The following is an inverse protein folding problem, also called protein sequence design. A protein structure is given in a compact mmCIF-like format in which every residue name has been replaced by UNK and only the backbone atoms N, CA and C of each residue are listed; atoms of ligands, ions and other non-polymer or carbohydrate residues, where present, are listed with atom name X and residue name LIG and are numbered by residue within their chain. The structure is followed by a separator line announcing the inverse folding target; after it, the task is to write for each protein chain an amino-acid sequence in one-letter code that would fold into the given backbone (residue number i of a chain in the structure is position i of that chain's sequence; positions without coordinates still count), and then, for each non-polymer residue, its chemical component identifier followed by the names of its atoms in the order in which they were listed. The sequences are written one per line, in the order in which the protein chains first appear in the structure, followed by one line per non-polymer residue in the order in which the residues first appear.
data_IF_048851181896
#
_entry.id   IF_048851181896
#
_cell.length_a   1.000
_cell.length_b   1.000
_cell.length_c   1.000
_cell.angle_alpha   90.00
_cell.angle_beta   90.00
_cell.angle_gamma   90.00
#
_symmetry.space_group_name_H-M   'P 1'
#
loop_
_entity.id
_entity.type
_entity.pdbx_description
1 polymer ?
#
# COMPACT_ATOMS: atom_id res chain seq x y z
N UNK A 1 7.38 6.34 -58.39
CA UNK A 1 8.73 5.95 -57.88
C UNK A 1 7.94 5.57 -55.94
N UNK A 2 9.42 3.83 -55.86
CA UNK A 2 9.78 4.04 -54.75
C UNK A 2 8.78 3.45 -53.76
N UNK A 3 8.31 2.38 -53.47
CA UNK A 3 7.54 2.28 -52.22
C UNK A 3 8.88 1.56 -51.35
N UNK A 4 9.19 2.09 -50.33
CA UNK A 4 10.33 1.82 -49.17
C UNK A 4 9.52 0.45 -48.59
N UNK A 5 10.58 -0.29 -48.27
CA UNK A 5 9.82 -1.74 -47.95
C UNK A 5 10.28 -1.41 -46.35
N UNK A 6 9.02 -2.77 -45.74
CA UNK A 6 9.77 -2.76 -44.11
C UNK A 6 10.78 -3.98 -44.46
N UNK A 7 12.06 -4.04 -44.08
CA UNK A 7 12.56 -5.01 -43.29
C UNK A 7 12.34 -5.99 -42.37
N UNK A 8 11.93 -7.18 -42.50
CA UNK A 8 11.41 -8.27 -41.86
C UNK A 8 11.13 -8.26 -40.37
N UNK A 9 9.90 -6.78 -40.56
CA UNK A 9 9.22 -7.08 -39.24
C UNK A 9 8.87 -8.74 -38.75
N UNK A 10 9.29 -9.17 -37.80
CA UNK A 10 8.84 -10.27 -37.64
C UNK A 10 8.04 -9.89 -35.97
N UNK A 11 6.59 -9.66 -36.09
CA UNK A 11 5.70 -9.53 -34.97
C UNK A 11 5.14 -10.67 -34.53
N UNK A 12 4.84 -11.06 -32.89
CA UNK A 12 4.60 -12.11 -32.40
C UNK A 12 3.25 -11.59 -31.84
N UNK A 13 2.22 -12.27 -32.04
CA UNK A 13 1.02 -11.79 -31.56
C UNK A 13 0.61 -12.62 -30.32
N UNK A 14 -0.22 -11.90 -29.66
CA UNK A 14 -0.31 -13.06 -28.05
C UNK A 14 -1.84 -12.64 -27.65
N UNK A 15 -2.64 -13.72 -27.16
CA UNK A 15 -4.16 -13.31 -26.53
C UNK A 15 -3.79 -12.41 -25.13
N UNK A 16 -4.67 -11.61 -25.00
CA UNK A 16 -4.74 -10.99 -23.58
C UNK A 16 -5.87 -11.02 -22.79
N UNK A 17 -5.97 -11.71 -21.41
CA UNK A 17 -7.06 -12.06 -20.98
C UNK A 17 -7.39 -10.93 -19.51
N UNK A 18 -8.57 -10.34 -19.26
CA UNK A 18 -8.25 -9.91 -17.79
C UNK A 18 -9.27 -10.62 -17.01
N UNK A 19 -8.78 -11.17 -16.58
CA UNK A 19 -9.89 -11.78 -15.30
C UNK A 19 -10.33 -11.19 -14.18
N UNK A 20 -12.12 -11.34 -14.58
CA UNK A 20 -13.04 -10.80 -13.63
C UNK A 20 -13.13 -11.19 -11.86
N UNK A 21 -12.92 -12.06 -12.07
CA UNK A 21 -13.37 -12.82 -10.55
C UNK A 21 -11.97 -13.59 -9.90
N UNK A 22 -11.42 -12.41 -9.47
CA UNK A 22 -10.11 -12.59 -8.65
C UNK A 22 -10.18 -12.96 -7.29
N UNK A 23 -10.10 -14.06 -6.33
CA UNK A 23 -9.80 -13.88 -5.31
C UNK A 23 -8.55 -13.44 -4.41
N UNK A 24 -7.95 -12.25 -5.06
CA UNK A 24 -6.52 -12.23 -4.65
C UNK A 24 -6.02 -10.78 -5.17
N UNK A 25 -6.01 -9.91 -4.33
CA UNK A 25 -5.40 -8.06 -4.48
C UNK A 25 -4.60 -8.39 -4.91
N UNK A 26 -3.79 -7.67 -6.50
CA UNK A 26 -2.15 -7.18 -6.78
C UNK A 26 -2.20 -5.95 -5.96
N UNK A 27 -1.28 -5.99 -5.63
CA UNK A 27 -0.02 -4.49 -5.46
C UNK A 27 1.25 -4.46 -5.33
N UNK A 28 1.49 -3.48 -5.75
CA UNK A 28 3.03 -3.13 -5.54
C UNK A 28 4.14 -2.79 -4.90
N UNK A 29 5.19 -3.76 -4.31
CA UNK A 29 6.02 -3.32 -3.49
C UNK A 29 7.09 -2.63 -4.53
N UNK A 30 7.84 -1.61 -4.37
CA UNK A 30 8.79 -0.60 -4.51
C UNK A 30 9.64 -1.03 -3.35
N UNK A 31 10.80 -0.99 -3.87
CA UNK A 31 12.68 -0.87 -3.22
C UNK A 31 13.07 0.27 -3.51
N UNK A 32 13.63 0.96 -3.05
CA UNK A 32 14.84 2.08 -3.79
C UNK A 32 15.83 1.26 -3.98
N UNK A 33 16.28 1.74 -5.18
CA UNK A 33 17.80 1.19 -6.01
C UNK A 33 19.09 1.11 -4.90
N UNK A 34 19.00 2.24 -4.48
CA UNK A 34 19.76 2.32 -3.01
C UNK A 34 19.81 1.59 -1.85
N UNK A 35 18.65 1.02 -2.04
CA UNK A 35 18.78 -0.43 -0.86
C UNK A 35 19.55 -1.86 -1.29
N UNK A 36 19.62 -1.70 -2.57
CA UNK A 36 20.27 -3.06 -3.16
C UNK A 36 19.60 -4.30 -2.73
N UNK A 37 18.63 -4.12 -2.83
CA UNK A 37 17.56 -5.75 -2.10
C UNK A 37 17.65 -6.29 -3.30
N UNK A 38 18.26 -7.38 -2.69
CA UNK A 38 18.69 -9.31 -3.51
C UNK A 38 17.73 -10.09 -2.89
N UNK A 39 16.65 -10.51 -3.64
CA UNK A 39 15.82 -11.00 -2.95
C UNK A 39 16.15 -12.77 -2.35
N UNK A 40 17.30 -13.15 -3.56
CA UNK A 40 17.91 -14.54 -3.42
C UNK A 40 18.42 -14.53 -1.86
N UNK A 41 18.83 -13.72 -1.57
CA UNK A 41 19.24 -13.85 0.11
C UNK A 41 18.54 -14.04 0.90
N UNK A 42 17.22 -13.97 0.72
CA UNK A 42 16.14 -14.27 1.66
C UNK A 42 15.86 -15.86 1.66
N UNK A 43 15.76 -16.02 3.39
CA UNK A 43 15.74 -17.44 3.72
C UNK A 43 13.91 -17.24 3.87
N UNK A 44 13.90 -16.89 5.12
CA UNK A 44 12.46 -16.46 5.03
C UNK A 44 12.01 -15.06 5.09
N UNK A 45 10.63 -14.90 5.07
CA UNK A 45 10.13 -13.18 5.25
C UNK A 45 8.63 -13.28 5.67
N UNK A 46 8.38 -12.46 6.63
CA UNK A 46 7.00 -11.95 7.28
C UNK A 46 6.61 -10.77 7.06
N UNK A 47 5.43 -10.33 6.83
CA UNK A 47 5.52 -9.26 6.13
C UNK A 47 3.66 -9.05 6.83
N UNK A 48 3.37 -7.75 7.24
CA UNK A 48 2.64 -7.61 8.59
C UNK A 48 1.90 -6.08 8.52
N UNK A 49 0.76 -5.57 8.69
CA UNK A 49 0.48 -4.40 9.46
C UNK A 49 1.13 -3.98 10.71
N UNK A 50 1.13 -2.23 9.93
CA UNK A 50 1.92 -1.79 11.26
C UNK A 50 0.69 -1.30 12.44
N UNK A 51 0.35 -2.11 13.43
CA UNK A 51 -0.34 -2.18 14.32
C UNK A 51 -0.14 -0.66 15.49
N UNK A 52 1.42 -0.51 15.33
CA UNK A 52 2.15 0.78 16.47
C UNK A 52 0.66 1.53 16.68
N UNK A 53 0.49 2.48 15.82
CA UNK A 53 -0.55 3.65 15.51
C UNK A 53 -1.75 3.55 16.08
N UNK A 54 -2.69 2.05 16.66
CA UNK A 54 -3.92 1.85 17.14
C UNK A 54 -3.72 2.74 18.50
N UNK A 55 -2.47 2.78 18.73
CA UNK A 55 -2.59 3.24 20.72
C UNK A 55 -2.57 4.99 20.19
N UNK A 56 -2.07 5.26 19.77
CA UNK A 56 -2.78 7.17 19.14
C UNK A 56 -3.99 7.03 19.07
N UNK A 57 -4.52 6.21 18.35
CA UNK A 57 -5.84 6.16 18.48
C UNK A 57 -6.87 5.75 19.56
N UNK A 58 -6.22 5.03 20.58
CA UNK A 58 -6.81 4.52 21.98
C UNK A 58 -6.93 6.02 22.53
N UNK A 59 -8.81 6.28 22.35
CA UNK A 59 -8.89 7.39 23.70
C UNK A 59 -7.91 7.89 24.72
N UNK A 60 -7.21 9.13 24.97
CA UNK A 60 -7.00 9.23 26.34
C UNK A 60 -8.44 9.24 26.96
N UNK A 61 -8.49 8.01 27.63
CA UNK A 61 -9.66 7.54 28.61
C UNK A 61 -9.47 8.73 29.47
N UNK A 62 -9.49 10.20 29.74
CA UNK A 62 -9.38 10.75 30.93
C UNK A 62 -10.70 10.73 31.67
N UNK A 63 -10.16 10.35 32.91
CA UNK A 63 -10.81 9.79 34.07
C UNK A 63 -12.47 10.38 34.68
N UNK A 64 -12.99 10.79 33.86
CA UNK A 64 -14.49 11.79 34.15
C UNK A 64 -14.77 11.73 35.56
N UNK A 65 -13.84 12.14 36.85
CA UNK A 65 -14.20 12.10 38.13
C UNK A 65 -12.83 12.94 38.88
N UNK A 66 -12.93 13.58 38.90
CA UNK A 66 -12.52 14.71 39.74
C UNK A 66 -13.09 15.92 40.27
N UNK A 67 -13.44 15.42 41.28
CA UNK A 67 -13.94 17.08 42.04
C UNK A 67 -13.50 18.68 41.82
N UNK A 68 -14.35 19.55 40.95
CA UNK A 68 -14.29 20.61 41.10
C UNK A 68 -13.24 21.54 40.10
N UNK A 69 -12.79 21.16 39.00
CA UNK A 69 -12.28 21.44 37.51
C UNK A 69 -12.37 21.41 36.47
N UNK A 70 -13.60 20.27 36.22
CA UNK A 70 -14.17 19.72 34.91
C UNK A 70 -14.86 20.13 34.30
N UNK A 71 -15.59 21.30 34.85
CA UNK A 71 -16.66 22.40 34.56
C UNK A 71 -16.53 23.10 33.36
N UNK A 72 -16.89 22.56 32.09
CA UNK A 72 -16.17 23.29 30.66
C UNK A 72 -15.40 22.82 30.19
N UNK A 73 -14.53 21.60 30.37
CA UNK A 73 -13.04 20.91 29.99
C UNK A 73 -14.33 20.40 28.63
N UNK A 74 -14.92 19.98 28.60
CA UNK A 74 -15.75 19.04 26.89
C UNK A 74 -15.82 20.45 26.01
N UNK A 75 -16.95 21.26 26.67
CA UNK A 75 -16.75 22.26 25.99
C UNK A 75 -15.80 23.15 25.34
N UNK A 76 -14.50 23.55 26.07
CA UNK A 76 -13.36 23.95 25.19
C UNK A 76 -12.25 23.05 24.47
N UNK A 77 -12.55 22.16 24.90
CA UNK A 77 -11.97 20.80 23.63
C UNK A 77 -12.65 20.59 22.48
N UNK A 78 -14.18 20.94 22.30
CA UNK A 78 -15.32 20.99 21.51
C UNK A 78 -15.49 22.29 20.57
N UNK A 79 -15.02 22.97 21.16
CA UNK A 79 -14.79 24.69 20.50
C UNK A 79 -13.30 24.20 19.89
N UNK A 80 -12.47 24.15 20.45
CA UNK A 80 -11.10 23.85 20.00
C UNK A 80 -11.20 22.74 18.80
N UNK A 81 -11.94 21.66 18.86
CA UNK A 81 -11.62 20.84 17.85
C UNK A 81 -12.79 20.96 16.43
N UNK A 82 -13.95 22.00 16.75
CA UNK A 82 -14.08 22.60 15.62
C UNK A 82 -13.56 23.66 15.32
N UNK A 83 -12.95 24.46 16.23
CA UNK A 83 -12.01 25.47 15.58
C UNK A 83 -10.70 25.64 14.72
N UNK A 84 -10.04 24.34 15.25
CA UNK A 84 -9.09 23.99 14.58
C UNK A 84 -9.12 22.53 13.35
N UNK A 85 -10.50 22.11 13.36
CA UNK A 85 -10.58 21.01 12.31
C UNK A 85 -9.80 19.89 11.99
N UNK A 86 -9.88 19.31 13.82
CA UNK A 86 -9.16 18.50 14.26
C UNK A 86 -9.99 16.81 13.40
N UNK A 87 -10.11 16.52 12.71
CA UNK A 87 -10.81 15.23 11.68
C UNK A 87 -9.73 13.57 13.30
N UNK A 88 -10.76 13.03 13.64
CA UNK A 88 -10.26 12.27 13.82
C UNK A 88 -10.39 11.30 13.06
N UNK A 89 -8.95 10.91 12.16
CA UNK A 89 -9.38 9.73 11.38
C UNK A 89 -9.33 8.28 12.24
N UNK A 90 -10.25 7.58 11.33
CA UNK A 90 -10.92 6.51 12.23
C UNK A 90 -9.65 5.49 11.59
N UNK A 91 -9.01 4.85 12.94
CA UNK A 91 -7.94 2.99 12.65
C UNK A 91 -8.35 2.23 11.63
N UNK A 92 -8.49 2.42 10.34
CA UNK A 92 -7.90 1.11 9.10
C UNK A 92 -7.15 0.19 9.39
N UNK A 93 -6.86 -1.34 9.67
CA UNK A 93 -6.26 -1.76 9.37
C UNK A 93 -5.59 -1.99 7.94
N UNK A 94 -6.13 -1.72 6.90
CA UNK A 94 -5.93 -1.65 5.62
C UNK A 94 -4.82 -0.88 5.11
N UNK A 95 -5.26 0.64 5.91
CA UNK A 95 -4.48 2.30 5.41
C UNK A 95 -3.27 2.12 6.76
N UNK A 96 -2.87 0.85 7.25
CA UNK A 96 -1.54 0.56 7.83
C UNK A 96 -0.40 0.35 6.97
N UNK A 97 0.48 1.23 7.38
CA UNK A 97 2.08 1.16 6.27
C UNK A 97 2.02 -0.89 6.31
N UNK A 98 2.71 -1.48 5.43
CA UNK A 98 3.01 -3.18 5.90
C UNK A 98 4.72 -2.67 6.81
N UNK A 99 4.66 -3.78 7.41
CA UNK A 99 6.25 -4.20 7.57
C UNK A 99 6.79 -5.11 7.24
N UNK A 100 7.76 -5.20 6.44
CA UNK A 100 8.02 -6.56 5.75
C UNK A 100 9.88 -6.65 6.77
N UNK A 101 9.96 -8.20 7.88
CA UNK A 101 10.95 -8.39 8.08
C UNK A 101 11.37 -10.07 7.72
N UNK A 102 12.49 -9.74 7.38
CA UNK A 102 13.15 -10.66 6.17
C UNK A 102 14.46 -10.97 7.43
N UNK A 103 14.31 -12.96 7.02
CA UNK A 103 15.67 -13.65 8.36
C UNK A 103 15.39 -13.05 9.38
N UNK A 104 14.21 -13.13 10.12
CA UNK A 104 14.23 -13.01 11.26
C UNK A 104 14.39 -12.00 12.10
N UNK A 105 14.71 -12.31 13.66
CA UNK A 105 14.63 -11.17 14.37
C UNK A 105 16.33 -9.61 14.03
N UNK A 106 17.50 -10.31 13.59
CA UNK A 106 18.34 -9.36 13.48
C UNK A 106 18.37 -9.33 12.01
N UNK A 107 17.77 -9.76 10.79
CA UNK A 107 17.84 -9.43 9.60
C UNK A 107 17.28 -8.17 9.15
N UNK A 108 16.82 -7.67 7.80
CA UNK A 108 16.51 -6.51 7.23
C UNK A 108 15.11 -6.51 7.79
N UNK A 109 14.44 -5.05 7.78
CA UNK A 109 13.55 -4.50 8.40
C UNK A 109 12.96 -3.71 7.23
N UNK A 110 12.12 -3.17 6.26
CA UNK A 110 11.48 -2.29 5.38
C UNK A 110 9.85 -1.76 5.88
N UNK A 111 9.82 -0.51 5.88
CA UNK A 111 8.61 -0.15 6.46
C UNK A 111 7.73 0.38 4.95
N UNK A 112 6.73 -0.26 4.56
CA UNK A 112 6.00 -0.35 3.64
C UNK A 112 4.86 0.84 3.57
N UNK A 113 5.22 2.40 2.63
CA UNK A 113 4.08 3.07 3.20
C UNK A 113 3.22 3.33 1.62
N UNK A 114 2.10 3.41 1.89
CA UNK A 114 0.91 3.01 0.65
C UNK A 114 1.58 4.93 0.17
N UNK A 115 1.46 4.77 -1.23
CA UNK A 115 1.76 5.88 -2.24
C UNK A 115 0.49 6.59 -2.51
N UNK A 116 -0.04 7.66 -1.76
CA UNK A 116 -1.37 8.24 -2.88
C UNK A 116 -0.99 8.54 -3.66
N UNK A 117 -2.17 8.87 -4.71
CA UNK A 117 -2.15 9.03 -5.81
C UNK A 117 -1.91 8.10 -7.27
N UNK A 118 -1.41 7.16 -6.81
CA UNK A 118 -1.28 6.11 -7.96
C UNK A 118 -2.25 5.70 -9.24
N UNK A 119 -3.38 5.90 -8.45
CA UNK A 119 -4.62 5.16 -9.14
C UNK A 119 -5.71 6.53 -9.28
N UNK A 120 -5.12 7.47 -9.40
CA UNK A 120 -6.00 9.05 -9.69
C UNK A 120 -6.12 9.08 -10.85
N UNK A 121 -5.48 9.08 -12.05
CA UNK A 121 -5.31 9.13 -13.34
C UNK A 121 -4.92 8.36 -14.10
N UNK A 122 -4.93 7.08 -13.91
CA UNK A 122 -4.43 6.10 -14.48
C UNK A 122 -4.50 5.05 -13.57
N UNK A 123 -5.14 3.60 -14.52
CA UNK A 123 -5.11 2.19 -13.78
C UNK A 123 -3.56 1.59 -14.70
N UNK A 124 -2.82 0.88 -12.93
CA UNK A 124 -2.27 0.06 -13.58
C UNK A 124 -2.45 -1.02 -13.49
N UNK A 125 -1.90 -2.06 -14.75
CA UNK A 125 -1.99 -3.76 -14.89
C UNK A 125 -0.70 -4.30 -14.89
N UNK A 126 -0.80 -5.86 -14.06
CA UNK A 126 0.25 -6.50 -13.88
C UNK A 126 0.04 -7.86 -15.19
N UNK A 127 0.94 -8.05 -16.05
CA UNK A 127 0.66 -8.93 -17.19
C UNK A 127 1.92 -9.86 -16.82
N UNK A 128 1.27 -11.15 -16.90
CA UNK A 128 1.46 -12.68 -16.46
C UNK A 128 1.83 -13.63 -17.39
N UNK A 129 2.58 -13.85 -18.16
CA UNK A 129 2.72 -14.73 -19.29
C UNK A 129 2.64 -16.48 -18.49
N UNK A 130 1.27 -16.91 -19.26
CA UNK A 130 1.14 -18.03 -19.12
C UNK A 130 1.29 -19.73 -19.35
N UNK A 131 1.25 -20.27 -19.50
CA UNK A 131 2.34 -21.48 -19.83
C UNK A 131 1.80 -21.66 -21.08
N UNK A 132 0.21 -21.68 -21.58
CA UNK A 132 -0.48 -21.41 -23.27
C UNK A 132 0.24 -20.30 -23.66
N UNK A 133 1.12 -19.29 -23.39
CA UNK A 133 1.61 -18.71 -24.22
C UNK A 133 0.81 -16.97 -24.02
N UNK A 134 -0.81 -17.05 -23.70
CA UNK A 134 -1.46 -16.02 -23.48
C UNK A 134 -1.00 -15.10 -22.28
N UNK A 135 -1.67 -14.04 -22.30
CA UNK A 135 -1.26 -13.16 -20.65
C UNK A 135 -2.27 -13.14 -20.09
N UNK A 136 -2.21 -12.99 -18.80
CA UNK A 136 -2.99 -11.99 -17.60
C UNK A 136 -2.98 -11.28 -17.67
N UNK A 137 -3.58 -9.80 -17.69
CA UNK A 137 -3.25 -8.80 -16.55
C UNK A 137 -4.46 -8.47 -15.38
N UNK A 138 -3.72 -8.31 -14.69
CA UNK A 138 -4.55 -8.13 -13.06
C UNK A 138 -4.67 -6.43 -12.84
N UNK A 139 -5.22 -6.14 -12.06
CA UNK A 139 -5.38 -4.52 -12.19
C UNK A 139 -5.06 -4.47 -10.68
N UNK A 140 -3.96 -3.68 -10.35
CA UNK A 140 -3.57 -2.86 -9.09
C UNK A 140 -4.10 -2.02 -8.51
N UNK A 141 -4.17 -2.66 -6.59
CA UNK A 141 -5.11 -2.24 -6.03
C UNK A 141 -4.13 -1.11 -5.14
N UNK A 142 -3.29 -1.08 -4.67
CA UNK A 142 -2.04 -0.64 -4.30
C UNK A 142 -0.54 -0.16 -4.75
N UNK A 143 0.12 0.63 -3.98
CA UNK A 143 1.40 0.71 -4.36
C UNK A 143 1.80 1.44 -2.90
N UNK A 144 2.72 0.48 -2.58
CA UNK A 144 4.09 0.94 -1.09
C UNK A 144 5.36 0.82 -2.15
N UNK A 145 5.98 1.76 -1.13
CA UNK A 145 7.24 2.04 -1.24
C UNK A 145 7.99 1.75 0.29
N UNK A 146 8.97 0.68 0.06
CA UNK A 146 9.44 0.18 1.23
C UNK A 146 10.70 0.52 1.23
#
# INVERSE_FOLDING_TARGET
MTSLGSSSSSATEYTVRVPKNTSKKYNIMAFNSGDRVNCSTWTQARMERDMSARRIYGEEETPESGAGSEFGKKQREEARRKKFGIVTREFKAEDQPWILKVNGKAGKKFKGVKKGGVTENASYYIFTQCPDGAFEAFPVHGWYNL
#
